data_IF_325213437166
#
_entry.id   IF_325213437166
#
_cell.length_a   1.000
_cell.length_b   1.000
_cell.length_c   1.000
_cell.angle_alpha   90.00
_cell.angle_beta   90.00
_cell.angle_gamma   90.00
#
_symmetry.space_group_name_H-M   'P 1'
#
loop_
_entity.id
_entity.type
_entity.pdbx_description
1 polymer ?
#
# COMPACT_ATOMS: atom_id res chain seq x y z
N UNK A 1 -5.03 -2.57 -5.95
CA UNK A 1 -4.77 -3.73 -4.72
C UNK A 1 -3.88 -4.87 -5.22
N UNK A 2 -3.36 -5.71 -6.24
CA UNK A 2 -2.99 -6.44 -6.57
C UNK A 2 -1.29 -6.32 -6.85
N UNK A 3 -1.06 -5.02 -6.90
CA UNK A 3 0.10 -4.26 -6.99
C UNK A 3 1.03 -4.73 -5.67
N UNK A 4 0.44 -4.28 -4.45
CA UNK A 4 1.02 -4.08 -2.93
C UNK A 4 1.34 -5.41 -2.52
N UNK A 5 0.73 -6.72 -2.71
CA UNK A 5 1.06 -7.95 -2.81
C UNK A 5 1.88 -9.04 -3.73
N UNK A 6 2.16 -7.94 -4.81
CA UNK A 6 3.43 -8.70 -6.19
C UNK A 6 4.18 -9.54 -5.41
N UNK A 7 5.05 -8.86 -4.87
CA UNK A 7 6.24 -9.76 -3.75
C UNK A 7 5.64 -10.80 -2.92
N UNK A 8 4.59 -11.29 -2.47
CA UNK A 8 4.15 -12.22 -2.12
C UNK A 8 3.68 -13.23 -2.58
N UNK A 9 2.98 -12.89 -3.85
CA UNK A 9 2.10 -13.52 -4.74
C UNK A 9 3.41 -14.04 -5.63
N UNK A 10 4.57 -13.57 -5.47
CA UNK A 10 5.95 -13.67 -6.92
C UNK A 10 5.54 -13.45 -8.05
N UNK A 11 5.03 -12.28 -8.10
CA UNK A 11 4.31 -12.22 -9.49
C UNK A 11 4.81 -11.17 -9.69
N UNK A 12 5.86 -11.64 -11.00
CA UNK A 12 6.87 -10.59 -11.60
C UNK A 12 6.31 -9.07 -12.02
N UNK A 13 5.19 -9.84 -12.81
CA UNK A 13 4.10 -8.41 -13.49
C UNK A 13 3.86 -7.26 -12.97
N UNK A 14 3.20 -7.65 -11.73
CA UNK A 14 2.64 -6.84 -11.29
C UNK A 14 3.85 -5.99 -10.28
N UNK A 15 5.11 -6.83 -9.80
CA UNK A 15 5.98 -6.19 -9.54
C UNK A 15 7.14 -5.42 -10.11
N UNK A 16 6.80 -5.58 -11.48
CA UNK A 16 7.53 -4.33 -12.47
C UNK A 16 6.94 -3.58 -12.31
N UNK A 17 5.28 -3.28 -12.30
CA UNK A 17 4.50 -2.43 -12.35
C UNK A 17 4.72 -1.63 -11.28
N UNK A 18 4.40 -2.07 -9.77
CA UNK A 18 4.59 -1.51 -8.57
C UNK A 18 6.15 -0.44 -8.79
N UNK A 19 7.08 -1.17 -9.15
CA UNK A 19 8.69 -0.70 -9.15
C UNK A 19 8.15 0.17 -10.39
N UNK A 20 7.52 0.22 -11.34
CA UNK A 20 7.31 1.37 -12.25
C UNK A 20 6.72 2.49 -11.58
N UNK A 21 5.76 2.21 -10.99
CA UNK A 21 4.62 3.41 -9.85
C UNK A 21 5.83 3.91 -8.63
N UNK A 22 6.31 3.29 -8.46
CA UNK A 22 7.67 3.96 -7.21
C UNK A 22 8.54 4.79 -7.81
N UNK A 23 8.98 4.43 -9.03
CA UNK A 23 9.78 5.12 -10.01
C UNK A 23 9.54 6.53 -10.78
N UNK A 24 7.94 6.23 -10.86
CA UNK A 24 7.21 7.56 -11.76
C UNK A 24 6.94 8.62 -10.40
N UNK A 25 6.67 8.04 -9.19
CA UNK A 25 5.97 8.84 -8.29
C UNK A 25 7.10 8.89 -6.92
N UNK A 26 8.22 8.38 -6.93
CA UNK A 26 9.34 8.49 -5.91
C UNK A 26 9.46 7.69 -5.25
N UNK A 27 7.77 7.50 -4.31
CA UNK A 27 7.31 6.22 -3.97
C UNK A 27 5.84 6.17 -4.04
N UNK A 28 5.25 4.53 -3.94
CA UNK A 28 4.02 4.34 -3.85
C UNK A 28 2.89 4.75 -3.18
N UNK A 29 2.18 5.79 -3.34
CA UNK A 29 0.72 6.46 -2.48
C UNK A 29 0.24 5.27 -2.20
N UNK A 30 -0.40 5.41 -0.86
CA UNK A 30 -1.89 4.21 -0.27
C UNK A 30 -2.42 5.13 0.23
N UNK A 31 -3.82 4.88 0.36
CA UNK A 31 -4.83 5.25 0.69
C UNK A 31 -5.96 4.09 1.53
N UNK A 32 -6.45 4.14 2.55
CA UNK A 32 -7.72 3.32 2.64
C UNK A 32 -8.93 3.30 1.94
N UNK A 33 -9.96 2.85 1.26
CA UNK A 33 -10.91 2.96 0.50
C UNK A 33 -11.72 4.03 1.62
N UNK A 34 -12.47 3.45 2.55
CA UNK A 34 -12.50 4.15 3.76
C UNK A 34 -12.24 5.45 3.70
N UNK A 35 -10.97 6.11 3.75
CA UNK A 35 -10.53 7.26 4.13
C UNK A 35 -11.11 8.14 2.63
N UNK A 36 -10.93 7.51 1.38
CA UNK A 36 -10.92 7.83 0.28
C UNK A 36 -12.74 8.59 0.28
N UNK A 37 -14.00 7.70 0.65
CA UNK A 37 -15.21 8.07 0.85
C UNK A 37 -15.39 8.97 1.51
N UNK A 38 -14.63 8.73 2.93
CA UNK A 38 -14.67 10.27 3.92
C UNK A 38 -14.20 11.49 3.31
N UNK A 39 -12.90 11.79 2.43
CA UNK A 39 -12.48 12.68 1.89
C UNK A 39 -13.64 13.38 0.98
N UNK A 40 -14.44 12.37 0.04
CA UNK A 40 -15.53 12.56 -0.81
C UNK A 40 -16.40 13.24 0.05
N UNK A 41 -17.10 12.91 1.22
CA UNK A 41 -17.97 13.15 2.05
C UNK A 41 -17.58 14.36 2.08
N UNK A 42 -16.42 15.10 3.11
CA UNK A 42 -15.90 15.81 3.66
C UNK A 42 -16.27 17.61 2.10
N UNK A 43 -15.36 16.87 1.56
CA UNK A 43 -15.20 17.74 0.15
C UNK A 43 -16.77 18.43 -0.27
N UNK A 44 -17.90 17.77 -0.03
CA UNK A 44 -18.89 17.90 -1.13
C UNK A 44 -19.50 17.96 0.07
N UNK A 45 -19.60 18.18 1.21
CA UNK A 45 -20.24 18.93 2.58
C UNK A 45 -19.52 20.68 2.84
N UNK A 46 -18.07 21.12 1.60
CA UNK A 46 -17.41 21.94 1.93
C UNK A 46 -17.90 23.41 1.03
N UNK A 47 -18.55 24.59 1.22
CA UNK A 47 -19.09 25.38 -0.02
C UNK A 47 -18.07 25.88 -0.78
N UNK A 48 -16.83 26.37 0.45
CA UNK A 48 -15.58 26.70 -0.68
C UNK A 48 -14.21 26.34 -0.69
N UNK A 49 -14.32 24.85 -1.16
CA UNK A 49 -13.17 24.16 -1.41
C UNK A 49 -13.19 24.35 -2.81
N UNK A 50 -11.38 24.55 -3.56
CA UNK A 50 -11.23 24.52 -5.19
C UNK A 50 -9.96 24.16 -5.11
N UNK A 51 -10.08 23.25 -6.23
CA UNK A 51 -8.26 23.16 -7.38
C UNK A 51 -8.27 21.27 -6.75
N UNK A 52 -6.77 21.01 -6.60
CA UNK A 52 -6.93 19.37 -6.65
C UNK A 52 -6.40 19.14 -4.94
N UNK A 53 -6.74 18.18 -4.95
CA UNK A 53 -6.61 18.03 -2.90
C UNK A 53 -5.92 16.16 -3.22
N UNK A 54 -4.26 16.00 -2.46
CA UNK A 54 -4.28 14.67 -2.27
C UNK A 54 -4.85 14.20 -1.48
N UNK A 55 -5.25 12.79 -1.85
CA UNK A 55 -5.93 12.02 -0.86
C UNK A 55 -4.78 10.59 -0.68
N UNK A 56 -3.85 10.48 0.52
CA UNK A 56 -3.28 9.54 0.77
C UNK A 56 -2.63 9.18 1.97
N UNK A 57 -2.56 8.86 3.08
CA UNK A 57 -2.44 8.81 4.32
C UNK A 57 -0.98 7.60 4.40
N UNK A 58 -0.20 7.39 3.35
CA UNK A 58 1.20 7.05 3.79
C UNK A 58 1.67 6.79 2.16
N UNK A 59 3.08 6.97 2.19
CA UNK A 59 3.85 6.92 0.65
C UNK A 59 5.06 5.55 1.18
N UNK A 60 5.28 4.78 0.45
CA UNK A 60 6.29 3.42 0.81
C UNK A 60 6.70 3.41 -0.42
N UNK A 61 8.10 2.86 -0.32
CA UNK A 61 9.06 1.95 -1.01
C UNK A 61 8.28 0.78 -1.28
N UNK A 62 9.04 -0.03 -2.49
CA UNK A 62 8.55 -0.91 -2.46
C UNK A 62 9.49 -1.92 -1.60
N UNK A 63 10.42 -1.73 -1.48
CA UNK A 63 11.73 -2.24 0.11
C UNK A 63 10.90 -2.18 1.11
N UNK A 64 10.20 -0.86 1.61
CA UNK A 64 9.20 -0.95 2.50
C UNK A 64 8.06 -1.44 2.80
N UNK A 65 7.08 -1.97 1.71
CA UNK A 65 6.48 -3.18 1.33
C UNK A 65 6.46 -4.14 1.59
N UNK A 66 7.87 -4.88 0.77
CA UNK A 66 8.71 -6.21 1.69
C UNK A 66 8.73 -5.94 2.93
N UNK A 67 9.52 -5.02 3.96
CA UNK A 67 9.52 -5.27 4.86
C UNK A 67 8.66 -5.43 5.89
N UNK A 68 7.87 -4.68 5.60
CA UNK A 68 5.93 -5.07 6.45
C UNK A 68 5.55 -6.03 6.34
N UNK A 69 5.77 -6.79 5.09
CA UNK A 69 5.59 -8.39 5.44
C UNK A 69 6.32 -9.18 6.24
N UNK A 70 7.71 -9.25 6.01
CA UNK A 70 9.10 -9.99 6.47
C UNK A 70 8.50 -9.57 8.21
N UNK A 71 7.98 -8.67 8.44
CA UNK A 71 8.36 -8.21 10.01
C UNK A 71 6.61 -8.70 10.33
N UNK A 72 5.62 -8.47 10.08
CA UNK A 72 4.41 -8.64 10.51
C UNK A 72 3.71 -10.24 10.09
N UNK A 73 4.24 -10.71 9.01
CA UNK A 73 3.78 -11.94 8.14
C UNK A 73 5.19 -12.95 8.00
N UNK A 74 5.85 -13.18 9.08
CA UNK A 74 7.35 -13.66 8.82
C UNK A 74 6.94 -15.06 8.07
N UNK A 75 6.34 -15.72 8.32
CA UNK A 75 5.89 -17.26 7.12
C UNK A 75 5.39 -17.08 6.05
N UNK A 76 5.63 -15.94 5.22
CA UNK A 76 5.65 -15.61 4.34
C UNK A 76 6.92 -15.17 3.79
N UNK A 77 7.46 -16.35 2.76
CA UNK A 77 8.38 -16.17 1.71
C UNK A 77 9.27 -15.11 1.21
N UNK A 78 9.65 -14.25 1.00
CA UNK A 78 9.45 -13.17 -0.47
C UNK A 78 10.62 -13.45 -0.58
N UNK A 79 11.16 -13.78 -2.10
CA UNK A 79 12.35 -13.69 -2.52
C UNK A 79 13.01 -12.48 -3.06
N UNK A 80 14.42 -12.85 -3.08
CA UNK A 80 15.37 -11.50 -2.98
C UNK A 80 15.20 -10.31 -4.35
N UNK A 81 14.61 -11.29 -5.46
CA UNK A 81 14.10 -10.83 -6.69
C UNK A 81 13.21 -9.85 -6.14
N UNK A 82 12.13 -9.57 -5.49
CA UNK A 82 11.34 -9.20 -5.29
C UNK A 82 11.72 -8.06 -4.35
N UNK A 83 12.76 -7.83 -4.30
CA UNK A 83 13.40 -6.74 -2.97
C UNK A 83 14.36 -6.21 -3.72
N UNK A 84 14.19 -4.77 -3.97
CA UNK A 84 15.11 -4.27 -4.46
C UNK A 84 14.83 -2.94 -3.73
N UNK A 85 15.79 -2.21 -3.24
CA UNK A 85 15.85 -0.33 -2.19
C UNK A 85 16.86 0.54 -2.66
N UNK A 86 16.35 1.26 -3.41
CA UNK A 86 16.93 2.51 -3.89
C UNK A 86 17.78 3.62 -2.86
N UNK A 87 17.23 3.19 -2.02
CA UNK A 87 17.78 4.43 -0.34
C UNK A 87 17.33 5.71 -0.89
N UNK A 88 16.28 5.71 -1.41
CA UNK A 88 15.23 7.12 -1.94
C UNK A 88 15.15 7.43 -0.79
N UNK A 89 15.18 9.16 0.18
CA UNK A 89 14.62 10.18 0.94
C UNK A 89 13.55 10.62 0.32
N UNK A 90 12.49 10.20 -0.14
CA UNK A 90 11.44 11.31 -0.96
C UNK A 90 10.27 11.45 0.57
N UNK A 91 10.34 12.89 0.56
CA UNK A 91 8.95 13.11 1.80
C UNK A 91 8.04 13.67 0.81
N UNK A 92 6.22 13.64 1.30
CA UNK A 92 5.36 13.92 0.50
C UNK A 92 4.65 14.80 1.67
N UNK A 93 4.58 15.70 1.43
CA UNK A 93 3.94 16.77 2.47
C UNK A 93 2.61 17.63 2.12
N UNK A 94 2.08 16.72 1.41
CA UNK A 94 0.25 17.72 0.99
C UNK A 94 -0.38 17.61 2.11
N UNK A 95 -0.68 18.47 2.87
CA UNK A 95 -1.33 18.69 4.22
C UNK A 95 -2.76 19.16 3.84
N UNK A 96 -3.10 18.84 2.55
CA UNK A 96 -4.32 20.36 2.21
C UNK A 96 -5.58 19.90 2.47
N UNK A 97 -5.92 18.33 2.63
CA UNK A 97 -7.05 18.00 3.70
C UNK A 97 -7.44 17.78 4.88
N UNK A 98 -6.23 17.62 6.10
CA UNK A 98 -5.79 18.19 6.83
C UNK A 98 -6.32 19.28 6.81
N UNK A 99 -5.88 20.31 6.76
CA UNK A 99 -5.88 21.82 6.79
C UNK A 99 -7.48 22.19 6.52
N UNK A 100 -8.31 21.06 5.92
CA UNK A 100 -9.94 21.22 5.91
C UNK A 100 -10.60 21.07 6.62
N UNK A 101 -10.12 20.32 7.78
CA UNK A 101 -10.71 19.40 8.93
C UNK A 101 -10.87 17.41 8.67
N UNK A 102 -9.84 17.08 6.78
CA UNK A 102 -10.34 15.75 7.23
C UNK A 102 -8.88 14.84 8.27
N UNK A 103 -8.99 13.85 9.08
CA UNK A 103 -8.24 12.71 9.54
C UNK A 103 -8.43 11.93 8.88
N UNK A 104 -7.21 11.34 8.51
CA UNK A 104 -7.15 9.85 8.33
C UNK A 104 -7.47 8.98 9.63
N UNK A 105 -8.06 7.99 9.09
CA UNK A 105 -8.26 6.60 9.98
C UNK A 105 -7.32 5.54 10.37
N UNK A 106 -6.69 5.28 9.23
CA UNK A 106 -6.10 4.17 8.40
C UNK A 106 -4.29 4.20 8.30
N UNK A 107 -3.45 3.44 9.03
CA UNK A 107 -2.29 3.83 8.79
C UNK A 107 -1.75 2.66 8.19
N UNK A 108 -0.37 2.68 7.41
CA UNK A 108 -0.26 1.58 6.26
C UNK A 108 0.02 0.63 6.95
N UNK A 109 -0.01 -0.04 7.88
CA UNK A 109 0.49 -1.14 8.69
C UNK A 109 -1.54 -1.53 8.44
N UNK A 110 -2.54 -0.76 8.63
CA UNK A 110 -3.81 -1.54 8.16
C UNK A 110 -4.10 -1.88 6.89
N UNK A 111 -3.94 -0.96 5.97
CA UNK A 111 -3.93 -1.17 4.95
C UNK A 111 -3.30 -2.04 3.98
N UNK A 112 -2.53 -1.95 5.03
CA UNK A 112 -1.33 -3.79 4.03
C UNK A 112 -1.97 -4.67 4.52
N UNK A 113 -2.15 -4.65 6.07
CA UNK A 113 -2.87 -6.52 6.82
C UNK A 113 -4.15 -6.54 5.75
N UNK A 114 -5.01 -5.69 5.81
CA UNK A 114 -7.01 -5.61 5.25
C UNK A 114 -5.96 -6.06 3.90
N UNK A 115 -5.39 -5.56 2.71
CA UNK A 115 -5.08 -5.83 1.09
C UNK A 115 -4.50 -7.45 1.31
N UNK A 116 -3.70 -7.73 2.34
CA UNK A 116 -3.32 -9.15 2.48
C UNK A 116 -4.53 -10.45 2.56
N UNK A 117 -5.68 -10.06 3.56
CA UNK A 117 -6.53 -10.60 4.18
C UNK A 117 -7.84 -10.49 3.08
N UNK A 118 -8.06 -9.79 2.15
CA UNK A 118 -8.44 -9.27 0.84
C UNK A 118 -7.84 -10.78 -0.18
N UNK A 119 -6.73 -10.53 -0.32
CA UNK A 119 -6.17 -11.47 -1.42
C UNK A 119 -6.43 -13.03 -0.91
N UNK A 120 -6.10 -13.58 -0.08
CA UNK A 120 -6.37 -14.89 0.39
C UNK A 120 -7.72 -14.62 0.42
N UNK A 121 -8.69 -14.40 0.58
CA UNK A 121 -10.28 -14.37 0.33
C UNK A 121 -10.74 -14.32 -0.86
N UNK A 122 -9.75 -14.30 -1.52
CA UNK A 122 -10.24 -13.92 -3.19
C UNK A 122 -9.02 -14.62 -4.33
N UNK A 123 -8.42 -15.93 -3.03
CA UNK A 123 -7.88 -16.79 -3.77
C UNK A 123 -6.40 -16.44 -4.84
N UNK A 124 -6.19 -14.75 -4.87
CA UNK A 124 -5.18 -14.39 -5.34
C UNK A 124 -3.75 -14.36 -4.36
N UNK A 125 -3.95 -14.94 -3.29
CA UNK A 125 -2.36 -15.17 -2.70
C UNK A 125 -2.93 -16.64 -2.21
N UNK A 126 -2.84 -17.99 -2.66
CA UNK A 126 -2.76 -19.31 -2.04
C UNK A 126 -2.00 -19.20 -0.61
N UNK A 127 -2.76 -20.17 0.46
CA UNK A 127 -2.15 -20.31 1.73
C UNK A 127 -1.03 -21.88 1.57
N UNK A 128 -0.49 -21.64 0.47
CA UNK A 128 0.20 -22.59 -0.09
C UNK A 128 1.43 -22.52 0.23
N UNK A 129 2.16 -21.83 1.58
CA UNK A 129 3.21 -22.57 1.97
C UNK A 129 3.06 -23.13 3.52
N UNK A 130 1.79 -23.96 3.94
CA UNK A 130 1.17 -25.19 4.74
C UNK A 130 1.93 -26.13 4.21
N UNK A 131 2.18 -26.41 3.15
CA UNK A 131 2.64 -27.79 2.17
C UNK A 131 4.21 -27.81 2.19
N UNK A 132 5.16 -26.76 2.87
CA UNK A 132 7.02 -27.25 3.51
C UNK A 132 6.84 -27.23 4.50
N UNK A 133 5.86 -27.14 5.24
CA UNK A 133 6.16 -27.51 6.70
C UNK A 133 5.42 -28.82 7.22
N UNK A 134 5.08 -29.56 6.24
CA UNK A 134 4.67 -30.64 6.58
C UNK A 134 5.11 -32.32 5.71
N UNK A 135 6.47 -32.51 6.15
CA UNK A 135 7.57 -34.24 6.19
C UNK A 135 7.45 -34.38 4.95
#
# INVERSE_FOLDING_TARGET
MGLLISQIASDERRYQMLRFLEDLLGKVPIVHIEDVCEAHILCIGKPCISGRFLCTSAYLSSAKIASHWKKYHPDIIIAEEFVEDLGREIVWGSTKLEKIGFEYKFDAKVILDETLKWAQKMGEFGSSQEIIVSK
#
